data_IF_432797532581
#
_entry.id   IF_432797532581
#
_cell.length_a   1.000
_cell.length_b   1.000
_cell.length_c   1.000
_cell.angle_alpha   90.00
_cell.angle_beta   90.00
_cell.angle_gamma   90.00
#
_symmetry.space_group_name_H-M   'P 1'
#
loop_
_entity.id
_entity.type
_entity.pdbx_description
1 polymer ?
#
# COMPACT_ATOMS: atom_id res chain seq x y z
N UNK A 1 -24.70 -33.26 -0.05
CA UNK A 1 -24.98 -32.78 0.92
C UNK A 1 -23.32 -31.80 1.83
N UNK A 2 -23.26 -31.11 1.98
CA UNK A 2 -22.03 -30.64 2.86
C UNK A 2 -22.34 -30.43 4.17
N UNK A 3 -22.25 -30.99 5.20
CA UNK A 3 -22.86 -30.75 6.57
C UNK A 3 -21.89 -29.31 7.06
N UNK A 4 -22.69 -28.57 7.92
CA UNK A 4 -21.83 -27.14 8.61
C UNK A 4 -21.76 -26.60 9.79
N UNK A 5 -22.54 -28.00 10.29
CA UNK A 5 -22.79 -27.52 11.86
C UNK A 5 -21.45 -27.76 12.58
N UNK A 6 -20.49 -27.83 12.04
CA UNK A 6 -19.02 -27.24 13.04
C UNK A 6 -18.11 -25.90 12.70
N UNK A 7 -19.08 -25.33 12.23
CA UNK A 7 -17.99 -23.34 11.68
C UNK A 7 -18.34 -23.12 13.43
N UNK A 8 -17.49 -23.15 13.74
CA UNK A 8 -17.40 -22.18 15.02
C UNK A 8 -17.07 -20.71 14.73
N UNK A 9 -18.37 -19.63 15.06
CA UNK A 9 -18.60 -18.58 15.19
C UNK A 9 -17.20 -17.95 15.62
N UNK A 10 -16.27 -17.22 14.87
CA UNK A 10 -15.45 -16.37 14.63
C UNK A 10 -16.16 -15.40 14.85
N UNK A 11 -15.59 -14.89 16.09
CA UNK A 11 -15.69 -13.22 16.34
C UNK A 11 -15.78 -12.50 14.87
N UNK A 12 -16.76 -11.88 14.31
CA UNK A 12 -16.45 -10.75 13.24
C UNK A 12 -15.59 -9.68 13.71
N UNK A 13 -14.93 -9.71 12.48
CA UNK A 13 -14.13 -8.37 12.38
C UNK A 13 -15.06 -7.13 12.39
N UNK A 14 -16.90 -7.39 11.96
CA UNK A 14 -17.40 -6.32 11.56
C UNK A 14 -18.38 -5.82 12.77
N UNK A 15 -17.95 -6.41 14.23
CA UNK A 15 -18.69 -5.68 15.08
C UNK A 15 -20.03 -6.86 15.37
N UNK A 16 -20.97 -6.10 16.52
CA UNK A 16 -22.56 -6.25 16.53
C UNK A 16 -23.16 -6.12 16.05
N UNK A 17 -24.05 -6.87 15.20
CA UNK A 17 -24.98 -6.12 14.66
C UNK A 17 -25.76 -4.93 14.86
N UNK A 18 -26.55 -4.03 14.60
CA UNK A 18 -27.02 -3.16 14.62
C UNK A 18 -28.36 -3.33 15.10
N UNK A 19 -28.96 -2.51 16.09
CA UNK A 19 -30.05 -2.86 16.32
C UNK A 19 -31.40 -2.91 15.56
N UNK A 20 -32.54 -3.05 15.99
CA UNK A 20 -33.58 -3.57 14.92
C UNK A 20 -34.18 -1.97 15.06
N UNK A 21 -33.82 -1.41 15.87
CA UNK A 21 -34.71 0.06 15.86
C UNK A 21 -33.60 1.10 15.61
N UNK A 22 -32.31 0.76 15.10
CA UNK A 22 -31.46 1.83 13.89
C UNK A 22 -31.38 1.08 12.89
N UNK A 23 -32.15 0.18 12.36
CA UNK A 23 -32.63 -0.64 10.81
C UNK A 23 -33.72 -0.20 10.29
N UNK A 24 -34.67 0.46 11.44
CA UNK A 24 -35.97 0.44 10.58
C UNK A 24 -36.11 1.85 9.68
N UNK A 25 -35.35 2.58 9.54
CA UNK A 25 -35.28 3.69 8.52
C UNK A 25 -34.63 3.68 7.34
N UNK A 26 -33.96 2.53 7.21
CA UNK A 26 -33.45 1.93 6.16
C UNK A 26 -34.22 1.79 5.01
N UNK A 27 -35.23 1.57 4.91
CA UNK A 27 -36.26 1.46 3.71
C UNK A 27 -36.44 2.68 3.19
N UNK A 28 -36.89 3.81 4.18
CA UNK A 28 -36.90 5.36 3.67
C UNK A 28 -36.13 5.99 3.55
N UNK A 29 -34.61 5.48 3.18
CA UNK A 29 -33.80 5.72 3.18
C UNK A 29 -33.23 5.98 1.79
N UNK A 30 -33.09 6.59 0.34
CA UNK A 30 -32.91 7.30 -0.96
C UNK A 30 -31.60 5.19 -1.17
N UNK A 31 -31.88 4.85 -2.08
CA UNK A 31 -30.95 3.63 -2.26
C UNK A 31 -29.20 4.41 -2.84
N UNK A 32 -28.67 4.99 -1.80
CA UNK A 32 -27.57 5.56 -2.27
C UNK A 32 -25.98 4.49 -2.90
N UNK A 33 -26.42 3.76 -3.82
CA UNK A 33 -25.04 3.14 -4.55
C UNK A 33 -23.38 3.98 -3.99
N UNK A 34 -23.06 4.03 -3.81
CA UNK A 34 -21.44 4.19 -3.56
C UNK A 34 -20.93 4.58 -4.63
N UNK A 35 -20.51 5.97 -5.07
CA UNK A 35 -20.17 6.80 -6.47
C UNK A 35 -19.10 6.16 -6.77
N UNK A 36 -19.59 5.02 -8.23
CA UNK A 36 -18.37 4.01 -8.56
C UNK A 36 -16.91 4.51 -8.63
N UNK A 37 -16.62 6.09 -8.90
CA UNK A 37 -15.24 6.86 -9.26
C UNK A 37 -14.60 6.65 -7.95
N UNK A 38 -15.09 6.10 -6.50
CA UNK A 38 -14.58 5.96 -5.57
C UNK A 38 -13.93 4.21 -5.50
N UNK A 39 -13.80 3.65 -6.01
CA UNK A 39 -13.42 2.38 -6.24
C UNK A 39 -12.17 2.49 -7.29
N UNK A 40 -11.31 3.37 -6.94
CA UNK A 40 -10.10 3.75 -7.42
C UNK A 40 -9.78 1.79 -7.76
N UNK A 41 -9.94 1.39 -8.75
CA UNK A 41 -9.21 0.45 -9.44
C UNK A 41 -7.81 0.92 -9.08
N UNK A 42 -6.81 0.01 -8.39
CA UNK A 42 -5.33 -0.07 -8.04
C UNK A 42 -4.97 0.32 -9.85
N UNK A 43 -4.91 1.13 -10.02
CA UNK A 43 -4.40 2.19 -11.61
C UNK A 43 -2.64 2.05 -11.25
N UNK A 44 -1.64 0.80 -11.58
CA UNK A 44 -0.35 1.49 -10.90
C UNK A 44 -0.37 2.97 -11.03
N UNK A 45 0.27 3.51 -9.94
CA UNK A 45 0.70 5.04 -9.98
C UNK A 45 0.76 5.49 -10.93
N UNK A 46 0.45 6.38 -11.20
CA UNK A 46 0.54 7.32 -12.90
C UNK A 46 2.24 7.66 -13.14
N UNK A 47 2.55 6.98 -14.17
CA UNK A 47 3.54 7.19 -14.48
C UNK A 47 4.12 8.92 -14.12
N UNK A 48 4.27 9.50 -13.79
CA UNK A 48 5.18 10.85 -13.35
C UNK A 48 5.97 10.64 -14.59
N UNK A 49 6.23 11.79 -15.15
CA UNK A 49 7.48 11.77 -16.24
C UNK A 49 8.44 12.06 -15.44
N UNK A 50 8.83 12.58 -14.51
CA UNK A 50 9.54 13.03 -13.06
C UNK A 50 10.65 12.19 -13.19
N UNK A 51 9.83 10.57 -12.92
CA UNK A 51 11.11 9.55 -12.35
C UNK A 51 11.12 8.36 -13.38
N UNK A 52 12.60 8.25 -13.80
CA UNK A 52 12.63 6.77 -14.66
C UNK A 52 13.32 5.84 -13.93
N UNK A 53 12.49 4.39 -14.46
CA UNK A 53 12.91 3.14 -13.66
C UNK A 53 13.79 3.06 -13.74
N UNK A 54 15.25 2.71 -12.82
CA UNK A 54 16.60 2.35 -12.85
C UNK A 54 16.81 0.81 -11.89
N UNK A 55 16.83 -0.11 -12.97
CA UNK A 55 17.17 -1.51 -12.91
C UNK A 55 18.31 -2.27 -12.92
N UNK A 56 19.17 -2.73 -11.78
CA UNK A 56 20.58 -3.16 -12.29
C UNK A 56 20.54 -3.91 -10.79
N UNK A 57 21.35 -5.39 -11.66
CA UNK A 57 22.07 -6.10 -10.57
C UNK A 57 22.98 -5.59 -9.70
N UNK A 58 22.69 -5.92 -8.66
CA UNK A 58 23.93 -5.78 -7.39
C UNK A 58 24.09 -7.14 -6.94
N UNK A 59 25.78 -6.73 -6.21
CA UNK A 59 26.62 -7.61 -4.92
C UNK A 59 25.13 -7.92 -3.63
N UNK A 60 24.92 -9.18 -3.87
CA UNK A 60 24.35 -9.13 -2.55
C UNK A 60 24.87 -8.40 -0.96
N UNK A 61 25.79 -9.17 -1.14
CA UNK A 61 26.34 -8.11 0.26
C UNK A 61 26.40 -6.05 0.15
N UNK A 62 26.39 -5.55 -0.81
CA UNK A 62 26.55 -4.61 -0.89
C UNK A 62 24.42 -3.94 -1.11
N UNK A 63 24.30 -4.35 -1.39
CA UNK A 63 22.30 -4.55 -0.89
C UNK A 63 21.60 -4.70 0.53
N UNK A 64 22.72 -5.18 1.16
CA UNK A 64 22.48 -5.58 2.49
C UNK A 64 23.11 -4.17 3.10
N UNK A 65 23.89 -3.94 2.53
CA UNK A 65 24.84 -2.51 3.18
C UNK A 65 24.32 -1.14 3.06
N UNK A 66 23.36 -1.03 1.43
CA UNK A 66 22.30 -0.13 1.06
C UNK A 66 21.22 0.43 1.53
N UNK A 67 20.57 -1.23 2.30
CA UNK A 67 19.56 -1.37 3.21
C UNK A 67 19.35 -0.83 4.55
N UNK A 68 20.92 -1.18 5.18
CA UNK A 68 20.48 -0.45 6.67
C UNK A 68 21.39 0.48 6.79
N UNK A 69 22.13 1.16 5.63
CA UNK A 69 22.00 2.82 5.49
C UNK A 69 20.82 3.72 5.37
N UNK A 70 19.86 2.82 4.49
CA UNK A 70 18.60 3.57 4.23
C UNK A 70 17.35 3.45 5.38
N UNK A 71 17.71 2.58 6.36
CA UNK A 71 17.17 2.28 7.71
C UNK A 71 17.53 3.49 8.80
N UNK A 72 18.85 3.72 8.79
CA UNK A 72 20.26 4.34 9.55
C UNK A 72 19.38 5.98 9.11
N UNK A 73 19.62 6.34 8.05
CA UNK A 73 19.36 7.96 7.56
C UNK A 73 18.09 7.95 7.03
N UNK A 74 16.94 7.11 7.42
CA UNK A 74 15.32 6.98 6.90
C UNK A 74 15.31 7.54 5.65
N UNK A 75 15.92 7.58 4.62
CA UNK A 75 15.61 7.12 2.90
C UNK A 75 15.25 6.38 2.70
N UNK A 76 14.83 6.74 1.36
CA UNK A 76 14.77 5.42 0.56
C UNK A 76 15.94 4.94 -0.20
N UNK A 77 16.13 4.15 -0.74
CA UNK A 77 16.86 2.84 -1.49
C UNK A 77 17.70 4.06 -2.70
N UNK A 78 16.27 4.60 -3.70
CA UNK A 78 16.58 6.28 -4.66
C UNK A 78 17.39 6.90 -4.64
N UNK A 79 16.72 7.94 -3.16
CA UNK A 79 17.52 8.79 -2.93
C UNK A 79 19.05 8.50 -2.36
N UNK A 80 19.23 7.38 -1.96
CA UNK A 80 20.65 7.57 -1.66
C UNK A 80 21.67 7.12 -2.79
N UNK A 81 21.26 6.54 -3.90
CA UNK A 81 21.50 6.43 -5.06
C UNK A 81 22.01 7.62 -5.50
N UNK A 82 20.64 8.89 -5.72
CA UNK A 82 20.81 9.97 -6.09
C UNK A 82 22.08 10.79 -5.78
N UNK A 83 22.28 10.88 -4.47
CA UNK A 83 22.84 11.77 -3.68
C UNK A 83 24.31 11.16 -3.70
N UNK A 84 24.45 9.87 -3.79
CA UNK A 84 26.07 9.14 -4.31
C UNK A 84 26.26 9.65 -5.37
N UNK A 85 25.58 9.59 -6.51
CA UNK A 85 25.73 10.00 -7.93
C UNK A 85 26.41 11.38 -8.13
N UNK A 86 25.34 11.96 -7.38
CA UNK A 86 25.64 13.44 -7.54
C UNK A 86 26.90 14.24 -6.64
N UNK A 87 27.51 13.17 -5.61
CA UNK A 87 28.73 13.39 -4.63
C UNK A 87 29.89 13.10 -5.96
N UNK A 88 29.48 11.74 -6.40
CA UNK A 88 30.88 11.26 -7.38
C UNK A 88 31.13 12.08 -8.59
N UNK A 89 30.10 13.08 -8.96
CA UNK A 89 29.93 13.79 -10.09
C UNK A 89 30.94 14.92 -9.57
N UNK A 90 30.10 15.80 -8.69
CA UNK A 90 30.66 16.81 -8.10
C UNK A 90 32.51 16.57 -7.54
N UNK A 91 32.92 15.65 -7.00
CA UNK A 91 33.96 15.31 -6.67
C UNK A 91 34.80 15.02 -7.91
N UNK A 92 34.36 15.10 -9.28
CA UNK A 92 35.16 14.41 -10.34
C UNK A 92 35.27 16.06 -11.29
N UNK A 93 34.77 17.15 -10.62
CA UNK A 93 35.11 18.22 -11.34
C UNK A 93 36.28 18.90 -10.14
#
# INVERSE_FOLDING_TARGET
MTDFSKAKKKKSKLGSPPSIDEVKGNLDLPEHAPNSASLKKKVGRPKSKRTQPFTTKLNPEFHKKLKLLAVNEGKDMGEIVEEAVSFWIKNKE
#
